data_IF_125737855959
#
_entry.id   IF_125737855959
#
_cell.length_a   1.000
_cell.length_b   1.000
_cell.length_c   1.000
_cell.angle_alpha   90.00
_cell.angle_beta   90.00
_cell.angle_gamma   90.00
#
_symmetry.space_group_name_H-M   'P 1'
#
loop_
_entity.id
_entity.type
_entity.pdbx_description
1 polymer ?
#
# COMPACT_ATOMS: atom_id res chain seq x y z
N UNK A 1 24.46 -5.36 17.15
CA UNK A 1 22.84 -4.87 16.53
C UNK A 1 22.29 -6.02 15.80
N UNK A 2 20.90 -6.61 16.38
CA UNK A 2 20.59 -7.38 15.48
C UNK A 2 19.65 -6.32 14.44
N UNK A 3 19.94 -6.86 13.37
CA UNK A 3 19.32 -5.71 11.97
C UNK A 3 18.14 -7.13 11.79
N UNK A 4 17.33 -6.81 12.67
CA UNK A 4 15.64 -7.57 12.26
C UNK A 4 15.03 -7.16 11.36
N UNK A 5 15.51 -7.99 10.34
CA UNK A 5 15.67 -7.81 8.73
C UNK A 5 13.20 -8.30 8.79
N UNK A 6 12.69 -8.64 9.65
CA UNK A 6 11.19 -9.07 9.04
C UNK A 6 10.74 -7.84 9.54
N UNK A 7 9.38 -8.27 8.83
CA UNK A 7 7.88 -7.39 8.34
C UNK A 7 7.79 -6.72 9.86
N UNK A 8 7.32 -5.40 10.27
CA UNK A 8 6.75 -5.02 11.49
C UNK A 8 4.97 -5.46 10.95
N UNK A 9 4.52 -5.64 12.19
CA UNK A 9 3.39 -6.13 12.65
C UNK A 9 2.42 -5.38 12.05
N UNK A 10 2.55 -3.99 12.10
CA UNK A 10 2.29 -2.93 11.47
C UNK A 10 2.42 -2.28 10.04
N UNK A 11 3.23 -3.12 9.36
CA UNK A 11 3.63 -3.46 7.99
C UNK A 11 2.64 -2.53 6.87
N UNK A 12 2.82 -1.48 6.44
CA UNK A 12 1.28 -0.92 5.36
C UNK A 12 2.44 -0.91 3.82
N UNK A 13 3.28 -2.28 3.79
CA UNK A 13 3.67 -2.07 2.21
C UNK A 13 2.79 -3.55 1.76
N UNK A 14 2.63 -3.42 0.56
CA UNK A 14 1.56 -4.43 0.24
C UNK A 14 2.50 -5.62 -0.68
N UNK A 15 4.16 -5.36 -0.76
CA UNK A 15 4.90 -6.20 -1.78
C UNK A 15 5.87 -6.99 -0.03
N UNK A 16 5.89 -6.35 0.93
CA UNK A 16 6.47 -6.56 1.88
C UNK A 16 5.43 -8.08 2.91
N UNK A 17 6.27 -9.33 2.88
CA UNK A 17 5.62 -10.49 3.13
C UNK A 17 6.07 -10.94 4.81
N UNK A 18 7.76 -11.48 4.35
CA UNK A 18 8.24 -11.99 5.47
C UNK A 18 9.51 -10.94 5.67
N UNK A 19 10.00 -10.12 5.37
CA UNK A 19 10.88 -9.26 5.63
C UNK A 19 10.68 -7.57 4.51
N UNK A 20 11.17 -7.08 5.57
CA UNK A 20 11.30 -5.75 5.25
C UNK A 20 11.95 -5.34 4.14
N UNK A 21 11.63 -4.72 3.08
CA UNK A 21 12.15 -4.54 1.91
C UNK A 21 12.64 -2.55 2.26
N UNK A 22 13.18 -2.39 3.38
CA UNK A 22 13.67 -0.74 4.16
C UNK A 22 12.99 0.34 3.16
N UNK A 23 11.56 0.16 2.89
CA UNK A 23 10.31 1.13 3.11
C UNK A 23 10.06 1.89 4.33
N UNK A 24 9.23 2.76 4.41
CA UNK A 24 9.57 4.08 5.70
C UNK A 24 7.28 3.80 5.75
N UNK A 25 6.70 3.23 4.84
CA UNK A 25 5.53 3.08 4.76
C UNK A 25 4.71 2.66 6.48
N UNK A 26 5.24 2.20 7.20
CA UNK A 26 5.08 1.96 8.56
C UNK A 26 5.41 3.04 9.19
N UNK A 27 6.64 3.68 9.10
CA UNK A 27 6.76 4.86 10.19
C UNK A 27 7.97 3.91 11.16
N UNK A 28 8.79 2.61 10.66
CA UNK A 28 9.21 2.06 11.62
C UNK A 28 10.80 3.17 11.57
N UNK A 29 11.08 3.68 10.11
CA UNK A 29 12.15 4.11 10.33
C UNK A 29 11.80 6.18 10.64
N UNK A 30 11.30 6.82 10.19
CA UNK A 30 11.16 7.88 10.42
C UNK A 30 9.31 7.97 10.46
N UNK A 31 8.95 8.62 11.70
CA UNK A 31 7.42 9.00 12.14
C UNK A 31 7.05 10.08 11.10
N UNK A 32 7.97 11.16 10.88
CA UNK A 32 7.81 12.43 10.02
C UNK A 32 7.40 12.54 8.56
N UNK A 33 8.29 11.33 7.72
CA UNK A 33 8.27 11.18 6.85
C UNK A 33 7.33 9.89 6.48
N UNK A 34 7.31 9.40 7.43
CA UNK A 34 6.01 8.28 7.21
C UNK A 34 4.88 8.28 6.37
N UNK A 35 3.89 9.35 6.03
CA UNK A 35 2.85 9.20 5.80
C UNK A 35 3.19 9.68 3.72
N UNK A 36 4.14 10.02 3.95
CA UNK A 36 4.79 11.05 2.16
C UNK A 36 5.39 9.63 1.88
N UNK A 37 5.88 8.42 2.65
CA UNK A 37 6.58 7.33 2.00
C UNK A 37 5.28 6.26 2.28
N UNK A 38 4.57 6.29 2.92
CA UNK A 38 3.10 5.47 3.01
C UNK A 38 2.24 5.74 1.27
N UNK A 39 2.18 7.00 1.46
CA UNK A 39 1.52 7.79 -0.14
C UNK A 39 2.35 7.01 -1.04
N UNK A 40 3.22 7.22 -1.40
CA UNK A 40 4.06 6.80 -2.92
C UNK A 40 4.26 5.33 -3.07
N UNK A 41 3.90 4.29 -1.84
CA UNK A 41 3.65 3.16 -1.97
C UNK A 41 2.55 2.74 -2.18
N UNK A 42 1.42 3.52 -1.83
CA UNK A 42 0.25 3.10 -2.32
C UNK A 42 -0.28 3.38 -3.77
N UNK A 43 0.29 4.66 -3.57
CA UNK A 43 -0.13 5.46 -5.51
C UNK A 43 0.58 4.41 -6.65
N UNK A 44 1.66 3.89 -5.77
CA UNK A 44 2.40 2.41 -7.08
C UNK A 44 1.53 1.58 -7.26
N UNK A 45 1.14 1.09 -5.82
CA UNK A 45 0.45 -0.10 -5.94
C UNK A 45 -0.81 -0.04 -6.35
N UNK A 46 -1.53 0.98 -6.36
CA UNK A 46 -2.76 1.69 -7.24
C UNK A 46 -2.70 1.35 -8.44
N UNK A 47 -1.39 1.61 -9.22
CA UNK A 47 -0.81 1.78 -10.41
C UNK A 47 -1.21 0.35 -11.09
N UNK A 48 0.29 -0.27 -10.29
CA UNK A 48 -0.14 -1.83 -10.72
C UNK A 48 -1.52 -2.36 -10.83
N UNK A 49 -2.52 -1.84 -9.35
CA UNK A 49 -3.96 -2.82 -9.80
C UNK A 49 -4.38 -2.15 -11.12
N UNK A 50 -4.70 -0.58 -11.71
CA UNK A 50 -5.29 -0.87 -12.64
C UNK A 50 -4.55 -0.79 -13.63
N UNK A 51 -3.53 -1.23 -13.98
CA UNK A 51 -3.13 -2.03 -15.18
C UNK A 51 -2.83 -3.41 -14.94
N UNK A 52 -3.77 -3.90 -14.23
CA UNK A 52 -3.66 -5.64 -13.95
C UNK A 52 -4.47 -6.29 -15.00
N UNK A 53 -3.22 -7.24 -15.72
CA UNK A 53 -3.60 -7.94 -17.34
C UNK A 53 -3.51 -9.55 -17.02
N UNK A 54 -3.06 -9.69 -15.99
CA UNK A 54 -3.11 -11.53 -15.46
C UNK A 54 -3.89 -12.36 -15.35
N UNK A 55 -4.99 -12.51 -16.12
CA UNK A 55 -6.26 -12.61 -15.97
C UNK A 55 -6.77 -14.26 -16.49
N UNK A 56 -7.22 -15.24 -15.26
CA UNK A 56 -7.60 -16.35 -15.51
C UNK A 56 -8.35 -16.66 -16.25
N UNK A 57 -7.85 -17.61 -17.57
CA UNK A 57 -9.22 -18.14 -18.60
C UNK A 57 -10.25 -19.00 -17.85
N UNK A 58 -9.98 -19.51 -16.79
CA UNK A 58 -11.31 -19.84 -16.14
C UNK A 58 -12.02 -18.89 -15.39
N UNK A 59 -13.39 -18.78 -16.37
CA UNK A 59 -14.79 -17.72 -16.06
C UNK A 59 -14.71 -17.56 -14.49
N UNK A 60 -14.73 -18.38 -13.63
CA UNK A 60 -15.37 -18.70 -12.00
C UNK A 60 -14.16 -17.94 -11.73
N UNK A 61 -13.11 -18.30 -11.83
CA UNK A 61 -11.53 -17.69 -11.21
C UNK A 61 -11.77 -15.84 -11.65
N UNK A 62 -11.91 -15.68 -13.14
CA UNK A 62 -11.76 -14.64 -13.52
C UNK A 62 -12.83 -13.32 -12.18
N UNK A 63 -13.92 -13.92 -12.47
CA UNK A 63 -15.14 -13.16 -11.97
C UNK A 63 -14.46 -12.41 -10.49
N UNK A 64 -14.52 -13.89 -9.65
CA UNK A 64 -13.26 -13.63 -8.15
C UNK A 64 -12.65 -12.29 -8.10
N UNK A 65 -11.54 -12.70 -9.47
CA UNK A 65 -10.06 -11.34 -9.82
C UNK A 65 -11.27 -10.03 -10.04
N UNK A 66 -12.24 -10.04 -10.80
CA UNK A 66 -12.56 -9.12 -11.24
C UNK A 66 -13.06 -7.90 -9.93
N UNK A 67 -13.56 -8.93 -9.02
CA UNK A 67 -14.23 -8.55 -8.04
C UNK A 67 -13.45 -7.86 -7.02
N UNK A 68 -12.56 -8.93 -6.99
CA UNK A 68 -11.16 -8.02 -5.89
C UNK A 68 -10.66 -6.85 -6.72
N UNK A 69 -10.32 -6.74 -7.51
CA UNK A 69 -9.67 -5.84 -8.33
C UNK A 69 -10.04 -4.61 -7.91
N UNK A 70 -11.79 -4.38 -8.33
CA UNK A 70 -12.24 -3.62 -7.95
C UNK A 70 -12.64 -3.12 -6.50
N UNK A 71 -12.96 -4.03 -5.54
CA UNK A 71 -12.60 -3.82 -3.88
C UNK A 71 -11.26 -3.06 -3.96
N UNK A 72 -10.26 -3.87 -4.12
CA UNK A 72 -8.72 -3.12 -4.05
C UNK A 72 -8.50 -1.83 -4.42
N UNK A 73 -9.10 -1.57 -5.85
CA UNK A 73 -8.50 -0.16 -6.02
C UNK A 73 -9.62 0.51 -4.86
N UNK A 74 -10.92 0.49 -4.92
CA UNK A 74 -11.51 1.53 -4.11
C UNK A 74 -10.94 1.33 -2.67
N UNK A 75 -11.06 0.52 -1.81
CA UNK A 75 -10.09 0.54 -0.63
C UNK A 75 -8.42 1.58 -1.03
N UNK A 76 -7.80 1.28 -1.92
CA UNK A 76 -6.97 2.04 -2.23
C UNK A 76 -6.67 3.31 -2.29
N UNK A 77 -7.83 3.99 -3.04
CA UNK A 77 -8.33 5.10 -3.57
C UNK A 77 -8.75 6.05 -2.07
N UNK A 78 -9.37 5.35 -1.49
CA UNK A 78 -10.01 5.68 0.02
C UNK A 78 -8.60 5.90 0.68
N UNK A 79 -7.64 5.04 1.40
CA UNK A 79 -6.44 5.52 2.44
C UNK A 79 -5.98 6.43 1.49
N UNK A 80 -5.35 6.65 0.03
CA UNK A 80 -4.74 7.49 -0.52
C UNK A 80 -5.41 9.04 -0.03
N UNK A 81 -6.54 8.90 -0.33
CA UNK A 81 -7.20 10.63 0.12
C UNK A 81 -7.45 11.04 1.26
N UNK A 82 -7.21 9.99 2.44
CA UNK A 82 -7.02 9.69 3.45
C UNK A 82 -6.01 10.17 4.17
N UNK A 83 -4.76 10.00 3.96
CA UNK A 83 -3.16 10.12 3.84
C UNK A 83 -3.12 11.31 3.50
N UNK A 84 -3.66 11.84 2.34
CA UNK A 84 -3.25 13.63 1.48
C UNK A 84 -4.06 14.72 2.42
N UNK A 85 -5.18 13.93 3.08
CA UNK A 85 -5.92 14.85 3.96
C UNK A 85 -5.43 15.49 5.36
N UNK A 86 -4.38 13.87 5.79
CA UNK A 86 -4.27 14.33 6.76
C UNK A 86 -2.65 14.88 6.74
N UNK A 87 -1.74 14.93 5.82
CA UNK A 87 -0.72 15.66 4.95
C UNK A 87 -1.00 16.94 4.86
N UNK A 88 -2.55 17.48 4.28
CA UNK A 88 -2.99 18.42 4.44
C UNK A 88 -2.82 19.32 5.88
N UNK A 89 -3.43 18.38 6.72
CA UNK A 89 -3.51 18.97 8.17
C UNK A 89 -2.46 19.86 8.72
N UNK A 90 -1.42 17.89 8.66
CA UNK A 90 0.20 18.53 9.22
C UNK A 90 0.52 20.26 8.88
N UNK A 91 0.22 20.18 7.35
CA UNK A 91 1.18 21.59 7.19
C UNK A 91 0.58 23.02 7.94
N UNK A 92 -0.69 22.94 8.35
CA UNK A 92 -1.13 23.96 8.93
C UNK A 92 -0.50 24.21 10.57
N UNK A 93 0.56 23.67 10.94
CA UNK A 93 0.47 24.16 12.39
C UNK A 93 2.19 24.27 12.65
#
# INVERSE_FOLDING_TARGET
MFIDFTTADNCRNPWAYEICVKCNACGRINKDSMLQDRLKVLEEYLQERKSFDRWSDDKEIRKIQEQNLRTQIKELEEEIEKIKKQLAKGKQG
#
